data_IF_916165287139
#
_entry.id   IF_916165287139
#
_cell.length_a   1.000
_cell.length_b   1.000
_cell.length_c   1.000
_cell.angle_alpha   90.00
_cell.angle_beta   90.00
_cell.angle_gamma   90.00
#
_symmetry.space_group_name_H-M   'P 1'
#
loop_
_entity.id
_entity.type
_entity.pdbx_description
1 polymer ?
#
# COMPACT_ATOMS: atom_id res chain seq x y z
N UNK A 1 -8.30 -10.86 -20.97
CA UNK A 1 -8.71 -10.68 -19.91
C UNK A 1 -8.80 -11.36 -19.23
N UNK A 2 -8.21 -11.22 -18.27
CA UNK A 2 -8.18 -12.04 -16.59
C UNK A 2 -8.81 -13.06 -16.67
N UNK A 3 -8.63 -14.49 -16.35
CA UNK A 3 -9.41 -15.23 -15.93
C UNK A 3 -9.55 -15.57 -14.65
N UNK A 4 -8.94 -15.18 -13.73
CA UNK A 4 -9.20 -15.85 -12.34
C UNK A 4 -8.46 -14.14 -11.34
N UNK A 5 -9.83 -14.07 -10.21
CA UNK A 5 -9.32 -13.09 -9.22
C UNK A 5 -7.76 -12.72 -8.59
N UNK A 6 -6.99 -13.85 -8.54
CA UNK A 6 -5.64 -14.31 -8.50
C UNK A 6 -4.98 -13.38 -9.65
N UNK A 7 -5.27 -12.76 -10.87
CA UNK A 7 -4.51 -12.65 -11.56
C UNK A 7 -4.64 -11.15 -11.55
N UNK A 8 -5.76 -10.68 -10.92
CA UNK A 8 -6.63 -9.42 -10.76
C UNK A 8 -5.91 -8.93 -9.89
N UNK A 9 -5.52 -9.57 -8.52
CA UNK A 9 -5.04 -9.26 -7.64
C UNK A 9 -2.98 -8.91 -7.79
N UNK A 10 -3.12 -9.65 -9.10
CA UNK A 10 -1.30 -9.29 -9.52
C UNK A 10 -1.34 -8.30 -10.07
N UNK A 11 -2.20 -7.48 -10.88
CA UNK A 11 -2.39 -6.98 -11.46
C UNK A 11 -2.65 -5.68 -10.73
N UNK A 12 -3.71 -5.27 -9.91
CA UNK A 12 -3.88 -4.48 -8.78
C UNK A 12 -3.12 -4.39 -8.54
N UNK A 13 -2.06 -4.90 -7.72
CA UNK A 13 -1.30 -5.00 -6.42
C UNK A 13 0.26 -4.07 -7.64
N UNK A 14 0.19 -4.13 -8.63
CA UNK A 14 1.33 -3.77 -9.79
C UNK A 14 1.06 -2.54 -9.96
N UNK A 15 -0.34 -2.65 -10.64
CA UNK A 15 -0.99 -1.11 -10.96
C UNK A 15 -0.54 -0.03 -9.67
N UNK A 16 -1.31 -0.16 -8.49
CA UNK A 16 -0.99 0.64 -7.36
C UNK A 16 0.63 0.77 -7.01
N UNK A 17 1.58 -0.44 -7.15
CA UNK A 17 3.02 -0.02 -6.53
C UNK A 17 3.72 0.81 -7.67
N UNK A 18 3.06 0.82 -8.86
CA UNK A 18 3.86 1.74 -9.83
C UNK A 18 3.21 3.12 -9.67
N UNK A 19 2.35 3.23 -9.27
CA UNK A 19 1.89 4.71 -9.06
C UNK A 19 2.22 5.32 -7.55
N UNK A 20 2.06 4.84 -6.78
CA UNK A 20 2.96 4.85 -5.45
C UNK A 20 4.48 5.15 -5.76
N UNK A 21 5.49 4.07 -6.62
CA UNK A 21 6.44 4.81 -6.71
C UNK A 21 6.41 6.35 -7.51
N UNK A 22 5.49 6.51 -8.43
CA UNK A 22 5.86 7.86 -9.61
C UNK A 22 5.69 8.71 -8.34
N UNK A 23 4.76 8.43 -7.41
CA UNK A 23 4.26 10.05 -6.39
C UNK A 23 5.16 10.00 -5.36
N UNK A 24 5.96 8.70 -4.84
CA UNK A 24 7.15 8.83 -3.76
C UNK A 24 8.63 9.57 -4.47
N UNK A 25 8.50 9.43 -6.03
CA UNK A 25 9.76 10.52 -6.58
C UNK A 25 9.99 11.95 -5.91
N UNK A 26 9.27 12.28 -5.56
CA UNK A 26 8.86 13.54 -5.64
C UNK A 26 9.72 14.06 -4.04
N UNK A 27 9.48 12.98 -2.77
CA UNK A 27 10.29 13.07 -1.65
C UNK A 27 11.70 12.84 -2.10
N UNK A 28 12.51 14.04 -2.34
CA UNK A 28 13.94 13.94 -2.38
C UNK A 28 14.87 13.89 -1.10
N UNK A 29 14.24 14.92 -0.03
CA UNK A 29 14.85 15.43 1.00
C UNK A 29 14.65 14.01 1.88
N UNK A 30 14.62 13.10 1.79
CA UNK A 30 14.88 11.70 2.64
C UNK A 30 16.19 10.53 2.20
N UNK A 31 16.92 11.29 0.83
CA UNK A 31 17.50 10.41 0.02
C UNK A 31 19.33 10.52 0.96
N UNK A 32 19.34 11.27 1.94
CA UNK A 32 20.93 11.37 2.26
C UNK A 32 21.07 10.56 3.64
N UNK A 33 20.14 9.94 4.13
CA UNK A 33 20.34 9.69 5.42
C UNK A 33 19.89 7.89 5.29
N UNK A 34 20.76 6.65 5.37
CA UNK A 34 20.16 4.94 5.13
C UNK A 34 18.97 4.70 4.19
N UNK A 35 19.72 4.38 3.61
CA UNK A 35 18.86 3.36 2.05
C UNK A 35 18.05 2.37 2.51
N UNK A 36 17.56 1.94 3.89
CA UNK A 36 16.96 1.37 4.32
C UNK A 36 15.74 1.74 4.94
N UNK A 37 15.01 2.73 5.40
CA UNK A 37 14.06 3.00 6.21
C UNK A 37 13.56 4.08 4.63
N UNK A 38 13.90 4.35 3.56
CA UNK A 38 13.28 5.44 2.89
C UNK A 38 11.77 5.38 2.70
N UNK A 39 11.07 6.13 2.95
CA UNK A 39 9.53 6.38 2.32
C UNK A 39 9.28 5.33 1.02
N UNK A 40 10.34 5.42 0.01
CA UNK A 40 9.98 4.68 -1.02
C UNK A 40 9.89 3.15 -0.94
N UNK A 41 9.84 2.65 0.05
CA UNK A 41 9.58 1.43 0.51
C UNK A 41 7.80 0.77 0.47
N UNK A 42 7.26 1.89 0.43
CA UNK A 42 5.58 1.34 0.58
C UNK A 42 5.78 0.31 -0.58
N UNK A 43 4.80 -0.86 -0.43
CA UNK A 43 4.99 -2.09 -1.37
C UNK A 43 3.41 -2.54 -1.02
N UNK A 44 2.79 -2.33 -2.31
CA UNK A 44 0.95 -3.00 -2.29
C UNK A 44 1.41 -4.64 -1.65
N UNK A 45 0.56 -5.53 -1.31
CA UNK A 45 -0.02 -6.74 -0.97
C UNK A 45 -1.39 -6.69 -1.25
N UNK A 46 -1.44 -8.01 -1.38
CA UNK A 46 -3.41 -9.10 -1.35
C UNK A 46 -3.51 -9.74 -0.92
N UNK A 47 -4.22 -9.86 -0.70
CA UNK A 47 -4.82 -11.38 0.64
C UNK A 47 -6.35 -11.45 0.02
N UNK A 48 -6.41 -12.98 -0.02
CA UNK A 48 -7.49 -13.82 -0.57
C UNK A 48 -7.21 -14.89 0.02
N UNK A 49 -8.81 -15.48 -0.25
CA UNK A 49 -9.21 -16.78 0.39
C UNK A 49 -9.67 -17.86 -0.50
N UNK A 50 -9.13 -18.99 -0.40
CA UNK A 50 -9.03 -20.28 -1.65
C UNK A 50 -9.69 -21.19 -1.16
N UNK A 51 -11.23 -21.46 -1.46
CA UNK A 51 -12.08 -22.65 -1.29
C UNK A 51 -12.09 -23.51 -2.73
N UNK A 52 -12.68 -24.54 -1.92
CA UNK A 52 -12.43 -26.09 -2.27
C UNK A 52 -12.29 -27.03 -2.08
N UNK A 53 -12.21 -28.44 -2.42
CA UNK A 53 -12.18 -29.36 -1.57
C UNK A 53 -10.86 -30.45 -1.87
N UNK A 54 -9.90 -30.68 -1.18
CA UNK A 54 -8.65 -31.33 -0.79
C UNK A 54 -8.22 -32.45 -1.93
N UNK A 55 -7.89 -31.85 -3.04
CA UNK A 55 -7.37 -32.12 -4.56
C UNK A 55 -7.93 -31.66 -6.09
N UNK A 56 -8.90 -30.76 -5.62
CA UNK A 56 -9.77 -30.55 -6.33
C UNK A 56 -8.99 -29.16 -6.92
N UNK A 57 -8.90 -28.29 -8.12
CA UNK A 57 -8.85 -26.73 -8.55
C UNK A 57 -9.13 -26.48 -7.05
N UNK A 58 -8.83 -24.80 -6.73
CA UNK A 58 -9.58 -24.42 -5.78
C UNK A 58 -9.47 -22.94 -6.35
N UNK A 59 -10.85 -22.27 -6.09
CA UNK A 59 -11.50 -20.83 -6.45
C UNK A 59 -10.46 -20.18 -5.56
N UNK A 60 -10.02 -19.27 -5.96
CA UNK A 60 -9.52 -17.77 -5.17
C UNK A 60 -10.28 -16.78 -5.41
N UNK A 61 -10.99 -16.05 -3.76
CA UNK A 61 -11.59 -14.84 -4.25
C UNK A 61 -10.49 -13.94 -3.37
N UNK A 62 -10.80 -12.69 -4.58
CA UNK A 62 -9.70 -11.64 -3.62
C UNK A 62 -10.87 -10.97 -2.17
N UNK A 63 -9.95 -10.48 -1.42
CA UNK A 63 -10.76 -9.95 -0.22
C UNK A 63 -10.41 -8.40 0.13
N UNK A 64 -9.04 -7.81 -0.13
CA UNK A 64 -7.83 -6.60 0.46
C UNK A 64 -6.96 -6.72 -0.60
N UNK A 65 -6.89 -5.09 -1.19
CA UNK A 65 -5.30 -4.93 -1.47
C UNK A 65 -4.83 -3.98 -0.37
N UNK A 66 -3.69 -4.09 -0.07
CA UNK A 66 -3.20 -3.32 1.12
C UNK A 66 -1.74 -2.36 0.79
N UNK A 67 -2.03 -1.44 1.21
CA UNK A 67 -0.10 -0.60 1.02
C UNK A 67 0.39 -0.43 2.09
N UNK A 68 1.35 -1.21 2.14
CA UNK A 68 2.35 -1.18 3.36
C UNK A 68 3.55 -0.44 3.31
N UNK A 69 3.54 0.37 4.15
CA UNK A 69 4.85 1.19 4.35
C UNK A 69 5.10 1.13 5.83
N UNK A 70 6.61 2.05 6.06
CA UNK A 70 7.22 2.47 7.17
C UNK A 70 6.26 3.60 7.40
N UNK A 71 6.60 3.87 9.17
CA UNK A 71 5.74 5.10 9.98
C UNK A 71 5.60 6.10 9.64
N UNK A 72 7.05 6.75 8.48
CA UNK A 72 7.44 7.70 8.49
C UNK A 72 6.56 8.20 7.09
N UNK A 73 5.94 7.44 6.31
CA UNK A 73 5.40 7.23 5.00
C UNK A 73 3.82 8.12 5.65
N UNK A 74 3.39 7.25 6.38
CA UNK A 74 2.38 7.21 6.96
C UNK A 74 2.02 8.75 7.72
N UNK A 75 3.43 9.41 8.22
CA UNK A 75 3.45 10.56 8.96
C UNK A 75 3.21 11.54 7.76
N UNK A 76 3.63 11.65 7.02
CA UNK A 76 4.05 12.20 6.06
C UNK A 76 2.84 12.70 5.18
N UNK A 77 1.79 11.37 4.43
CA UNK A 77 0.68 11.58 4.28
C UNK A 77 0.05 12.80 5.03
N UNK A 78 -0.23 12.02 6.29
CA UNK A 78 -1.35 12.58 7.24
C UNK A 78 -0.62 13.86 8.02
N UNK A 79 0.55 14.63 7.69
CA UNK A 79 1.38 15.29 8.37
C UNK A 79 1.08 15.22 9.68
N UNK A 80 1.64 16.07 11.00
CA UNK A 80 1.83 15.98 12.05
C UNK A 80 1.46 17.64 12.42
N UNK A 81 1.06 17.61 13.96
CA UNK A 81 1.18 18.90 14.95
C UNK A 81 0.83 18.21 15.70
N UNK A 82 2.33 18.36 16.60
CA UNK A 82 2.34 17.82 18.19
C UNK A 82 3.61 17.86 18.73
N UNK A 83 3.84 18.21 19.95
CA UNK A 83 5.20 18.05 21.03
C UNK A 83 5.67 17.55 20.65
N UNK A 84 7.42 17.64 20.28
CA UNK A 84 8.20 16.66 20.10
C UNK A 84 8.63 16.90 21.56
N UNK A 85 9.21 15.75 22.19
CA UNK A 85 9.92 15.71 23.52
C UNK A 85 10.57 16.19 23.19
N UNK A 86 11.47 17.17 24.38
CA UNK A 86 13.56 17.40 24.36
C UNK A 86 13.85 16.10 24.56
N UNK A 87 14.95 16.31 25.08
CA UNK A 87 16.31 15.49 25.31
C UNK A 87 17.28 15.87 25.19
N UNK A 88 18.30 14.57 25.27
CA UNK A 88 19.80 14.88 25.26
C UNK A 88 20.27 13.99 23.68
N UNK A 89 21.27 14.84 23.11
CA UNK A 89 22.55 14.49 22.01
C UNK A 89 23.46 14.55 21.81
N UNK A 90 23.80 13.69 21.89
CA UNK A 90 25.46 13.56 21.99
C UNK A 90 26.14 13.58 20.27
N UNK A 91 26.47 14.56 19.88
CA UNK A 91 27.61 14.78 18.34
C UNK A 91 28.78 14.50 18.88
N UNK A 92 29.28 13.06 17.80
CA UNK A 92 30.92 12.34 17.90
C UNK A 92 31.54 13.59 17.10
N UNK A 93 31.19 13.96 15.91
CA UNK A 93 32.09 14.69 15.40
C UNK A 93 31.57 16.73 14.75
N UNK A 94 32.61 17.03 15.06
CA UNK A 94 34.34 17.08 14.53
C UNK A 94 34.51 16.69 16.29
N UNK A 95 34.03 16.99 17.28
CA UNK A 95 34.28 16.63 18.90
C UNK A 95 33.00 16.08 19.81
N UNK A 96 33.30 15.18 20.53
CA UNK A 96 32.41 14.57 20.82
C UNK A 96 31.75 15.67 21.89
N UNK A 97 30.69 16.14 22.14
CA UNK A 97 29.68 16.97 22.75
C UNK A 97 28.22 16.75 22.56
N UNK A 98 27.88 16.56 23.83
CA UNK A 98 26.18 16.46 24.22
C UNK A 98 25.55 17.92 24.72
N UNK A 99 24.93 18.14 24.07
CA UNK A 99 23.66 18.90 24.05
C UNK A 99 22.26 19.02 24.82
N UNK A 100 21.60 19.82 25.31
CA UNK A 100 20.03 19.42 25.63
C UNK A 100 19.50 20.10 24.61
N UNK A 101 18.33 19.81 24.46
CA UNK A 101 17.66 20.72 23.32
C UNK A 101 15.87 20.00 23.80
N UNK A 102 15.21 21.40 24.02
CA UNK A 102 14.32 21.71 24.69
C UNK A 102 12.66 21.04 23.88
N UNK A 103 11.50 21.14 24.63
CA UNK A 103 10.59 20.71 23.60
C UNK A 103 9.99 21.13 22.72
N UNK A 104 9.40 21.17 21.41
CA UNK A 104 9.61 21.78 20.69
C UNK A 104 8.34 21.49 19.93
N UNK A 105 7.70 22.77 19.25
CA UNK A 105 6.27 22.27 18.22
C UNK A 105 6.99 21.37 17.19
N UNK A 106 6.17 20.45 16.58
CA UNK A 106 6.81 19.82 15.21
C UNK A 106 5.23 19.92 14.73
N UNK A 107 5.50 20.59 13.44
CA UNK A 107 4.28 21.20 12.56
C UNK A 107 4.48 20.46 11.31
N UNK A 108 4.16 19.82 10.34
CA UNK A 108 4.34 18.78 9.03
C UNK A 108 3.21 19.10 8.58
N UNK A 109 3.03 19.60 7.55
CA UNK A 109 1.61 19.99 6.50
C UNK A 109 2.04 18.16 6.31
N UNK A 110 0.61 17.96 5.86
CA UNK A 110 0.46 16.99 4.99
C UNK A 110 0.81 16.80 3.33
N UNK A 111 0.65 15.60 2.55
CA UNK A 111 1.02 15.67 2.03
C UNK A 111 0.44 14.20 1.07
N UNK A 112 -0.81 14.21 0.50
CA UNK A 112 -1.87 13.64 0.19
C UNK A 112 -1.48 12.24 -0.92
N UNK A 113 0.00 12.18 -0.87
CA UNK A 113 0.58 11.09 -2.07
C UNK A 113 -0.21 9.78 -2.38
N UNK A 114 -0.82 9.01 -1.34
CA UNK A 114 -1.30 7.86 -1.13
C UNK A 114 -2.69 7.71 -1.80
N UNK A 115 -3.67 9.10 -1.78
CA UNK A 115 -5.07 9.29 -1.99
C UNK A 115 -4.50 9.63 -4.07
N UNK A 116 -3.57 10.39 -4.29
CA UNK A 116 -2.92 10.57 -5.39
C UNK A 116 -2.66 9.29 -5.80
N UNK A 117 -1.79 8.47 -5.52
CA UNK A 117 -1.61 6.90 -6.06
C UNK A 117 -2.70 6.49 -6.47
N UNK A 118 -3.57 6.29 -5.25
CA UNK A 118 -4.94 5.46 -5.75
C UNK A 118 -5.70 5.68 -7.07
N UNK A 119 -6.09 7.45 -6.94
CA UNK A 119 -6.76 8.01 -8.13
C UNK A 119 -5.54 7.33 -9.36
N UNK A 120 -4.91 7.95 -9.58
CA UNK A 120 -3.92 7.92 -10.72
C UNK A 120 -4.12 6.22 -11.04
N UNK A 121 -3.97 5.45 -10.14
CA UNK A 121 -3.26 3.92 -10.42
C UNK A 121 -4.83 3.48 -11.09
N UNK A 122 -6.09 3.81 -10.81
CA UNK A 122 -7.43 3.91 -11.15
C UNK A 122 -7.67 2.02 -10.87
N UNK A 123 -7.39 1.71 -9.74
CA UNK A 123 -7.29 0.23 -9.17
C UNK A 123 -8.61 -0.16 -8.75
N UNK A 124 -9.34 0.92 -8.12
CA UNK A 124 -10.88 0.35 -7.61
C UNK A 124 -11.55 -0.18 -8.87
N UNK A 125 -11.84 0.89 -9.93
CA UNK A 125 -12.36 0.52 -10.92
C UNK A 125 -12.06 -0.72 -11.82
N UNK A 126 -10.58 -0.88 -11.61
CA UNK A 126 -10.31 -1.95 -12.54
C UNK A 126 -10.35 -3.08 -11.50
N UNK A 127 -10.37 -3.08 -10.43
CA UNK A 127 -10.83 -4.36 -9.23
C UNK A 127 -12.12 -4.71 -9.69
N UNK A 128 -12.59 -3.71 -9.33
CA UNK A 128 -14.26 -3.86 -9.34
C UNK A 128 -15.17 -4.74 -10.62
N UNK A 129 -14.69 -3.55 -11.45
CA UNK A 129 -14.97 -4.23 -12.80
C UNK A 129 -14.36 -5.51 -13.40
N UNK A 130 -13.37 -6.32 -12.97
CA UNK A 130 -12.61 -7.25 -13.00
C UNK A 130 -13.37 -8.68 -12.27
N UNK A 131 -13.58 -7.88 -11.12
CA UNK A 131 -13.84 -9.06 -10.04
C UNK A 131 -15.75 -9.37 -10.16
N UNK A 132 -16.44 -8.07 -10.93
CA UNK A 132 -17.57 -8.73 -10.90
C UNK A 132 -17.65 -9.35 -11.93
N UNK A 133 -17.25 -8.98 -13.24
CA UNK A 133 -16.90 -10.15 -14.08
C UNK A 133 -17.07 -11.07 -14.19
N UNK A 134 -15.71 -11.68 -13.33
CA UNK A 134 -15.53 -13.65 -13.04
C UNK A 134 -16.24 -14.00 -12.17
N UNK A 135 -16.68 -13.06 -11.06
CA UNK A 135 -17.72 -13.97 -9.95
C UNK A 135 -19.64 -13.84 -11.22
N UNK A 136 -19.81 -12.71 -11.44
CA UNK A 136 -20.58 -13.17 -12.90
C UNK A 136 -21.15 -14.17 -13.28
N UNK A 137 -19.75 -14.17 -14.35
CA UNK A 137 -19.57 -16.09 -15.07
C UNK A 137 -19.76 -16.89 -14.06
N UNK A 138 -19.13 -17.03 -13.05
CA UNK A 138 -19.30 -18.50 -11.63
C UNK A 138 -20.60 -18.89 -11.51
N UNK A 139 -21.22 -17.61 -11.68
CA UNK A 139 -23.13 -17.44 -11.18
C UNK A 139 -23.68 -18.37 -11.93
N UNK A 140 -23.71 -17.72 -13.37
CA UNK A 140 -24.00 -18.23 -14.81
C UNK A 140 -23.72 -19.57 -14.75
N UNK A 141 -22.73 -20.32 -14.61
CA UNK A 141 -22.34 -21.71 -14.77
C UNK A 141 -22.79 -22.24 -13.70
N UNK A 142 -23.12 -21.53 -12.84
CA UNK A 142 -23.75 -22.41 -11.35
C UNK A 142 -25.14 -22.49 -11.85
N UNK A 143 -25.85 -21.64 -12.01
CA UNK A 143 -27.17 -21.45 -12.34
C UNK A 143 -27.58 -22.33 -13.57
N UNK A 144 -26.86 -22.77 -14.66
CA UNK A 144 -26.72 -23.25 -15.98
C UNK A 144 -26.53 -24.85 -15.52
N UNK A 145 -25.63 -25.43 -14.54
CA UNK A 145 -25.67 -26.80 -14.47
C UNK A 145 -26.63 -27.03 -12.83
N UNK A 146 -27.19 -26.13 -12.52
CA UNK A 146 -28.61 -26.20 -11.52
C UNK A 146 -29.83 -26.64 -12.65
N UNK A 147 -30.29 -25.98 -13.60
CA UNK A 147 -30.92 -26.08 -14.53
C UNK A 147 -30.96 -27.51 -15.58
N UNK A 148 -29.82 -27.47 -15.96
CA UNK A 148 -29.32 -28.54 -16.11
C UNK A 148 -29.61 -30.16 -16.01
N UNK A 149 -29.31 -30.36 -14.47
CA UNK A 149 -29.86 -31.11 -13.65
C UNK A 149 -31.51 -31.45 -12.95
#
# INVERSE_FOLDING_TARGET
MEKNERQVAQKAKQMLENSLRGNMSQFSEHMQGSKTKSIREAKASYSGKSYGEKGMPKAYYLRKVSIRMARHGFVQHYGVDTLRAGGERTRNKPRTFTYRYEVHKMRMQDKPFIDKAIEQSSVIDYVLDSVIKIRNEQVFVHVKNWLEK
#
